data_IF_325082040390
#
_entry.id   IF_325082040390
#
_cell.length_a   1.000
_cell.length_b   1.000
_cell.length_c   1.000
_cell.angle_alpha   90.00
_cell.angle_beta   90.00
_cell.angle_gamma   90.00
#
_symmetry.space_group_name_H-M   'P 1'
#
loop_
_entity.id
_entity.type
_entity.pdbx_description
1 polymer ?
#
# COMPACT_ATOMS: atom_id res chain seq x y z
N UNK A 1 38.10 -23.22 -7.33
CA UNK A 1 36.85 -22.54 -8.48
C UNK A 1 36.16 -23.18 -7.82
N UNK A 2 34.49 -22.81 -8.36
CA UNK A 2 33.13 -22.69 -7.98
C UNK A 2 32.90 -23.50 -9.55
N UNK A 3 32.74 -24.83 -9.98
CA UNK A 3 32.27 -24.98 -11.37
C UNK A 3 30.63 -24.49 -11.34
N UNK A 4 30.39 -24.21 -12.68
CA UNK A 4 28.41 -24.36 -13.03
C UNK A 4 27.80 -25.07 -12.59
N UNK A 5 26.41 -25.14 -11.91
CA UNK A 5 25.77 -25.85 -11.96
C UNK A 5 25.04 -26.93 -13.04
N UNK A 6 25.24 -25.74 -13.86
CA UNK A 6 24.48 -26.87 -15.25
C UNK A 6 25.68 -27.80 -15.71
N UNK A 7 24.98 -29.03 -15.83
CA UNK A 7 25.50 -30.21 -16.39
C UNK A 7 26.23 -30.00 -17.22
N UNK A 8 25.87 -29.22 -19.14
CA UNK A 8 26.48 -29.32 -19.96
C UNK A 8 27.09 -28.16 -19.97
N UNK A 9 27.51 -27.40 -18.78
CA UNK A 9 28.68 -26.30 -18.41
C UNK A 9 29.94 -26.50 -17.95
N UNK A 10 30.98 -26.32 -18.05
CA UNK A 10 31.83 -26.93 -17.48
C UNK A 10 32.86 -25.18 -17.24
N UNK A 11 32.03 -24.10 -17.35
CA UNK A 11 32.97 -22.52 -17.32
C UNK A 11 33.10 -22.38 -15.29
N UNK A 12 33.60 -21.38 -14.78
CA UNK A 12 33.40 -21.06 -13.80
C UNK A 12 32.15 -20.61 -13.27
N UNK A 13 31.50 -20.33 -12.37
CA UNK A 13 30.55 -19.82 -11.85
C UNK A 13 31.11 -18.94 -10.87
N UNK A 14 30.53 -17.47 -11.82
CA UNK A 14 30.31 -15.95 -11.07
C UNK A 14 28.99 -15.75 -10.09
N UNK A 15 27.95 -16.25 -10.73
CA UNK A 15 26.31 -16.24 -9.66
C UNK A 15 26.36 -17.07 -9.20
N UNK A 16 25.19 -16.55 -8.01
CA UNK A 16 24.21 -17.60 -6.98
C UNK A 16 23.06 -17.52 -7.56
N UNK A 17 22.01 -18.70 -7.47
CA UNK A 17 20.65 -18.97 -7.64
C UNK A 17 20.28 -17.61 -6.15
N UNK A 18 19.01 -16.62 -6.90
CA UNK A 18 19.25 -15.26 -5.83
C UNK A 18 17.88 -15.81 -4.93
N UNK A 19 17.62 -17.26 -5.10
CA UNK A 19 16.30 -17.36 -4.11
C UNK A 19 17.15 -18.71 -2.61
N UNK A 20 17.97 -19.22 -2.81
CA UNK A 20 18.35 -20.48 -2.48
C UNK A 20 20.15 -20.63 -2.04
N UNK A 21 20.47 -19.30 -3.02
CA UNK A 21 22.00 -19.54 -3.25
C UNK A 21 23.32 -20.91 -3.08
N UNK A 22 22.10 -21.88 -2.93
CA UNK A 22 22.99 -22.81 -2.57
C UNK A 22 23.60 -23.47 -4.47
N UNK A 23 22.89 -23.40 -5.33
CA UNK A 23 23.10 -23.42 -7.18
C UNK A 23 24.37 -22.35 -7.10
N UNK A 24 24.77 -22.36 -8.35
CA UNK A 24 25.86 -21.29 -9.09
C UNK A 24 26.21 -21.65 -10.48
N UNK A 25 26.23 -20.66 -10.91
CA UNK A 25 26.10 -20.45 -13.02
C UNK A 25 27.11 -19.52 -12.96
N UNK A 26 27.27 -19.59 -14.27
CA UNK A 26 28.38 -19.03 -15.20
C UNK A 26 27.56 -17.40 -15.49
N UNK A 27 26.00 -17.76 -16.20
CA UNK A 27 25.31 -17.54 -16.75
C UNK A 27 23.68 -17.44 -16.28
N UNK A 28 22.88 -16.53 -16.38
CA UNK A 28 21.92 -16.65 -16.47
C UNK A 28 20.85 -17.57 -17.42
N UNK A 29 21.20 -17.57 -18.59
CA UNK A 29 21.17 -19.32 -19.43
C UNK A 29 21.12 -19.98 -18.73
N UNK A 30 22.69 -20.69 -18.09
CA UNK A 30 22.81 -21.58 -17.47
C UNK A 30 21.95 -22.09 -16.65
N UNK A 31 21.50 -20.75 -15.62
CA UNK A 31 20.23 -20.81 -14.87
C UNK A 31 19.22 -21.75 -15.06
N UNK A 32 18.30 -20.57 -16.26
CA UNK A 32 17.30 -21.30 -16.79
C UNK A 32 17.72 -22.51 -17.38
N UNK A 33 18.35 -22.90 -18.41
CA UNK A 33 18.54 -24.11 -18.50
C UNK A 33 18.10 -25.38 -17.19
N UNK A 34 19.03 -25.08 -16.44
CA UNK A 34 18.50 -25.82 -15.13
C UNK A 34 17.51 -25.72 -14.22
N UNK A 35 16.42 -24.47 -14.38
CA UNK A 35 16.04 -24.14 -13.69
C UNK A 35 14.63 -25.31 -13.38
N UNK A 36 14.39 -26.35 -14.90
CA UNK A 36 13.03 -27.44 -14.31
C UNK A 36 13.10 -28.41 -13.63
N UNK A 37 14.52 -28.26 -13.31
CA UNK A 37 15.30 -29.73 -12.38
C UNK A 37 15.29 -28.84 -11.40
N UNK A 38 16.27 -27.57 -10.88
CA UNK A 38 16.05 -26.67 -9.54
C UNK A 38 15.25 -26.42 -8.88
N UNK A 39 14.08 -26.10 -9.58
CA UNK A 39 13.06 -25.20 -9.24
C UNK A 39 12.22 -25.99 -7.72
N UNK A 40 12.57 -27.84 -7.90
CA UNK A 40 11.55 -27.91 -6.64
C UNK A 40 12.11 -28.05 -5.52
N UNK A 41 14.25 -28.38 -5.81
CA UNK A 41 14.75 -28.20 -4.61
C UNK A 41 14.91 -26.93 -4.17
N UNK A 42 14.88 -25.82 -5.02
CA UNK A 42 15.53 -24.32 -5.16
C UNK A 42 14.08 -23.84 -3.98
N UNK A 43 13.04 -24.21 -4.17
CA UNK A 43 11.82 -23.80 -3.06
C UNK A 43 11.73 -24.18 -1.64
N UNK A 44 12.38 -25.66 -1.28
CA UNK A 44 12.33 -26.47 -0.04
C UNK A 44 13.76 -25.63 0.36
N UNK A 45 14.64 -25.10 0.07
CA UNK A 45 16.04 -24.53 0.48
C UNK A 45 15.80 -23.29 1.01
N UNK A 46 14.92 -22.82 0.15
CA UNK A 46 14.36 -21.18 0.14
C UNK A 46 13.40 -20.90 1.51
N UNK A 47 12.57 -21.90 2.01
CA UNK A 47 11.68 -21.91 2.61
C UNK A 47 12.24 -22.55 4.50
N UNK A 48 14.01 -22.86 4.30
CA UNK A 48 14.38 -22.85 5.52
C UNK A 48 14.78 -21.75 6.68
N UNK A 49 14.20 -21.61 7.25
CA UNK A 49 14.19 -20.31 8.12
C UNK A 49 16.05 -19.99 8.50
N UNK A 50 17.28 -19.66 7.67
CA UNK A 50 18.26 -19.28 8.04
C UNK A 50 19.04 -18.75 7.21
N UNK A 51 18.07 -18.32 6.04
CA UNK A 51 18.85 -17.77 5.04
C UNK A 51 18.36 -15.90 5.47
N UNK A 52 19.14 -15.41 6.42
CA UNK A 52 18.77 -13.96 6.56
C UNK A 52 19.26 -13.09 5.27
N UNK A 53 17.46 -12.94 4.63
CA UNK A 53 18.56 -11.63 3.99
C UNK A 53 18.13 -10.28 4.45
N UNK A 54 19.22 -9.37 5.08
CA UNK A 54 19.43 -7.95 5.37
C UNK A 54 18.85 -7.02 4.03
N UNK A 55 17.60 -7.43 3.95
CA UNK A 55 16.57 -6.69 3.02
C UNK A 55 15.56 -5.67 3.58
N UNK A 56 16.58 -4.84 4.62
CA UNK A 56 16.11 -4.33 5.33
C UNK A 56 15.19 -3.29 4.39
N UNK A 57 13.37 -3.37 5.11
CA UNK A 57 12.34 -2.65 4.46
C UNK A 57 12.78 -1.11 4.21
N UNK A 58 12.90 -0.12 3.55
CA UNK A 58 12.76 1.12 3.43
C UNK A 58 11.70 1.24 4.63
N UNK A 59 12.11 2.89 5.44
CA UNK A 59 10.96 2.98 6.36
C UNK A 59 9.79 3.73 5.66
N UNK A 60 8.66 2.55 6.50
CA UNK A 60 7.30 3.21 5.85
C UNK A 60 6.79 2.40 4.98
N UNK A 61 7.19 0.87 4.65
CA UNK A 61 7.28 -0.46 3.68
C UNK A 61 6.55 -1.54 4.74
N UNK A 62 5.86 -1.98 4.64
CA UNK A 62 4.58 -3.13 5.42
C UNK A 62 4.84 -4.58 3.83
N UNK A 63 5.01 -5.47 4.70
CA UNK A 63 4.81 -6.81 4.06
C UNK A 63 3.82 -7.39 3.71
N UNK A 64 3.29 -7.73 2.60
CA UNK A 64 1.79 -7.81 2.12
C UNK A 64 1.45 -9.30 0.94
N UNK A 65 0.63 -10.05 0.88
CA UNK A 65 0.70 -10.86 0.25
C UNK A 65 1.02 -10.21 -1.25
N UNK A 66 0.98 -9.27 -1.61
CA UNK A 66 1.12 -8.31 -3.10
C UNK A 66 2.73 -7.64 -2.90
N UNK A 67 3.29 -7.97 -2.13
CA UNK A 67 4.83 -7.51 -2.14
C UNK A 67 4.88 -6.59 -0.84
N UNK A 68 6.10 -6.22 -0.67
CA UNK A 68 6.55 -4.82 0.07
C UNK A 68 5.61 -3.43 -0.50
N UNK A 69 4.68 -3.55 0.26
CA UNK A 69 4.01 -1.95 0.03
C UNK A 69 4.21 -0.90 0.59
N UNK A 70 4.19 0.36 0.70
CA UNK A 70 4.19 1.99 1.32
C UNK A 70 3.18 2.34 1.37
N UNK A 71 2.68 3.18 2.34
CA UNK A 71 1.65 3.97 2.94
C UNK A 71 1.33 4.53 1.64
N UNK A 72 2.04 5.10 0.70
CA UNK A 72 1.98 5.95 -0.48
C UNK A 72 1.45 5.13 -1.79
N UNK A 73 0.87 3.82 -1.54
CA UNK A 73 0.36 2.86 -2.54
C UNK A 73 2.03 2.81 -3.43
N UNK A 74 3.14 2.60 -3.21
CA UNK A 74 4.41 2.06 -4.16
C UNK A 74 4.84 0.63 -3.19
N UNK A 75 4.82 -0.42 -4.29
CA UNK A 75 5.59 -1.53 -4.11
C UNK A 75 6.91 -1.37 -4.19
N UNK A 76 7.46 -2.32 -3.24
CA UNK A 76 9.35 -1.87 -2.90
C UNK A 76 9.30 -3.11 -4.13
N UNK A 77 10.34 -3.09 -4.84
CA UNK A 77 10.49 -4.23 -5.50
C UNK A 77 12.14 -5.18 -4.34
N UNK A 78 12.49 -6.00 -3.81
CA UNK A 78 13.57 -6.06 -3.38
C UNK A 78 14.73 -6.49 -4.37
N UNK A 79 14.46 -6.55 -5.13
CA UNK A 79 15.47 -7.64 -5.97
C UNK A 79 15.83 -6.50 -6.87
N UNK A 80 15.32 -5.18 -7.27
CA UNK A 80 15.72 -4.26 -8.35
C UNK A 80 15.91 -3.19 -7.52
N UNK A 81 15.65 -2.55 -6.00
CA UNK A 81 15.57 -1.69 -5.31
C UNK A 81 14.84 -0.61 -5.94
N UNK A 82 13.88 -0.82 -6.78
CA UNK A 82 12.89 0.26 -7.53
C UNK A 82 11.36 0.31 -6.54
N UNK A 83 11.51 1.37 -6.37
CA UNK A 83 9.68 1.60 -5.73
C UNK A 83 8.83 2.35 -7.20
N UNK A 84 8.27 1.28 -7.38
CA UNK A 84 6.82 1.51 -8.15
C UNK A 84 5.44 2.07 -7.64
N UNK A 85 4.96 2.99 -8.29
CA UNK A 85 2.93 2.82 -7.81
C UNK A 85 2.61 1.61 -7.73
N UNK A 86 1.82 0.94 -6.61
CA UNK A 86 1.48 -0.31 -6.86
C UNK A 86 -0.03 -0.36 -7.83
N UNK A 87 -0.57 1.27 -8.29
CA UNK A 87 -1.42 1.24 -9.64
C UNK A 87 -1.14 2.09 -9.94
N UNK A 88 -1.05 2.85 -11.22
CA UNK A 88 -1.36 3.95 -12.03
C UNK A 88 -2.49 4.31 -12.27
N UNK A 89 -3.91 3.45 -11.87
CA UNK A 89 -5.37 3.28 -12.03
C UNK A 89 -5.69 3.75 -10.52
N UNK A 90 -6.77 4.91 -10.55
CA UNK A 90 -7.75 5.87 -9.80
C UNK A 90 -7.92 4.77 -8.84
N UNK A 91 -8.85 3.88 -9.30
CA UNK A 91 -9.23 2.49 -8.39
C UNK A 91 -8.45 1.29 -7.11
N UNK A 92 -7.13 1.87 -7.32
CA UNK A 92 -6.54 1.00 -6.94
C UNK A 92 -7.24 0.94 -4.70
N UNK A 93 -6.90 2.15 -4.09
CA UNK A 93 -7.88 2.55 -2.72
C UNK A 93 -9.36 2.17 -2.58
N UNK A 94 -9.88 2.25 -4.03
CA UNK A 94 -11.48 2.30 -3.97
C UNK A 94 -11.78 0.82 -4.10
N UNK A 95 -11.02 -0.30 -4.76
CA UNK A 95 -11.04 -1.68 -4.54
C UNK A 95 -10.49 -2.13 -3.43
N UNK A 96 -9.44 -1.68 -2.87
CA UNK A 96 -8.94 -1.95 -1.55
C UNK A 96 -9.84 -1.78 -0.72
N UNK A 97 -10.37 -0.60 -0.40
CA UNK A 97 -11.51 -0.29 0.62
C UNK A 97 -12.87 -0.63 0.29
N UNK A 98 -12.94 -1.62 -0.84
CA UNK A 98 -14.28 -1.78 -0.98
C UNK A 98 -15.64 -1.02 -1.24
N UNK A 99 -15.13 -0.08 -1.47
CA UNK A 99 -16.19 0.97 -1.85
C UNK A 99 -17.59 0.70 -3.01
N UNK A 100 -18.72 0.69 -2.81
CA UNK A 100 -19.83 0.38 -3.67
C UNK A 100 -21.02 1.85 -4.03
N UNK A 101 -21.32 1.97 -5.41
CA UNK A 101 -22.30 3.47 -5.77
C UNK A 101 -23.42 2.77 -5.38
N UNK A 102 -23.87 1.66 -4.74
CA UNK A 102 -25.28 1.17 -4.56
C UNK A 102 -25.19 1.51 -2.49
N UNK A 103 -23.96 2.24 -2.33
CA UNK A 103 -23.42 2.69 -0.29
C UNK A 103 -22.54 4.04 -0.21
N UNK A 104 -22.87 4.87 -1.14
CA UNK A 104 -21.76 5.75 -1.05
C UNK A 104 -21.47 6.62 0.63
N UNK A 105 -22.86 6.38 1.50
CA UNK A 105 -22.61 7.28 2.72
C UNK A 105 -21.43 6.37 3.69
N UNK A 106 -21.03 4.85 3.22
CA UNK A 106 -19.37 4.39 3.20
C UNK A 106 -18.19 5.34 2.93
N UNK A 107 -18.25 5.86 1.76
CA UNK A 107 -16.96 7.13 1.39
C UNK A 107 -17.45 8.13 2.06
N UNK A 108 -18.54 8.70 2.25
CA UNK A 108 -19.11 10.17 3.08
C UNK A 108 -18.04 9.89 4.55
N UNK A 109 -18.77 8.46 5.09
CA UNK A 109 -18.40 8.67 6.75
C UNK A 109 -16.25 8.33 6.70
N UNK A 110 -16.01 7.91 5.98
CA UNK A 110 -14.75 7.60 5.71
C UNK A 110 -13.76 9.01 5.23
N UNK A 111 -14.38 9.58 4.31
CA UNK A 111 -14.01 10.75 4.12
C UNK A 111 -13.65 12.14 5.08
N UNK A 112 -15.32 12.25 5.59
CA UNK A 112 -15.23 12.78 7.48
C UNK A 112 -14.16 12.51 8.79
N UNK A 113 -13.76 11.01 8.72
CA UNK A 113 -13.16 10.66 9.50
C UNK A 113 -11.76 10.71 9.42
N UNK A 114 -11.25 10.97 8.40
CA UNK A 114 -10.26 10.87 7.37
C UNK A 114 -9.84 12.61 7.67
N UNK A 115 -10.56 13.44 7.32
CA UNK A 115 -10.70 15.07 7.61
C UNK A 115 -10.45 15.43 9.07
N UNK A 116 -11.18 14.88 9.89
CA UNK A 116 -10.91 14.58 11.61
C UNK A 116 -9.66 14.33 11.96
N UNK A 117 -9.12 13.17 11.59
CA UNK A 117 -7.70 13.00 11.97
C UNK A 117 -6.57 13.78 11.21
N UNK A 118 -6.77 14.15 9.73
CA UNK A 118 -6.09 15.22 9.34
C UNK A 118 -5.89 16.35 10.19
N UNK A 119 -7.28 17.36 10.70
CA UNK A 119 -7.28 18.21 10.88
C UNK A 119 -6.55 18.42 12.64
N UNK A 120 -6.88 17.75 13.47
CA UNK A 120 -6.35 16.84 14.88
C UNK A 120 -4.30 17.16 14.25
N UNK A 121 -3.86 16.79 13.57
CA UNK A 121 -2.52 16.79 12.89
C UNK A 121 -2.05 15.34 13.69
N UNK A 122 -2.82 14.34 14.29
CA UNK A 122 -2.73 13.00 14.96
C UNK A 122 -2.62 11.91 13.39
N UNK A 123 -1.23 12.24 12.83
CA UNK A 123 -1.14 11.19 12.10
C UNK A 123 -0.11 10.94 11.39
N UNK A 124 0.33 9.64 11.11
CA UNK A 124 1.65 8.96 10.57
C UNK A 124 2.98 9.86 10.34
N UNK A 125 2.22 11.19 9.19
CA UNK A 125 3.54 12.33 9.37
C UNK A 125 2.66 13.90 9.15
N UNK A 126 2.02 13.91 10.26
CA UNK A 126 1.48 14.83 11.06
C UNK A 126 2.78 15.63 11.34
N UNK A 127 2.46 16.95 11.07
CA UNK A 127 3.44 18.22 11.54
C UNK A 127 2.64 19.40 12.46
N UNK A 128 1.32 18.46 12.70
CA UNK A 128 0.43 19.79 13.92
C UNK A 128 -0.68 20.03 13.24
N UNK A 129 -2.09 20.68 14.04
CA UNK A 129 -3.00 20.59 13.29
C UNK A 129 -2.98 21.41 11.72
N UNK A 130 -4.07 21.17 11.17
CA UNK A 130 -4.33 22.05 9.54
C UNK A 130 -5.68 22.74 9.65
N UNK A 131 -5.39 24.23 9.52
CA UNK A 131 -6.75 24.98 9.58
C UNK A 131 -7.28 24.78 7.73
N UNK A 132 -6.94 24.20 6.98
CA UNK A 132 -7.63 23.86 6.03
C UNK A 132 -9.06 23.54 6.15
N UNK A 133 -9.99 23.84 5.38
CA UNK A 133 -11.35 23.67 5.39
C UNK A 133 -11.66 22.58 4.42
N UNK A 134 -12.91 22.16 5.56
CA UNK A 134 -13.28 20.88 5.03
C UNK A 134 -13.68 20.86 3.34
N UNK A 135 -13.95 22.05 2.57
CA UNK A 135 -14.50 21.75 1.50
C UNK A 135 -12.91 21.68 0.31
N UNK A 136 -12.41 22.48 0.67
CA UNK A 136 -10.74 22.27 0.57
C UNK A 136 -9.87 20.79 0.50
N UNK A 137 -10.36 20.37 1.72
CA UNK A 137 -9.76 18.84 1.62
C UNK A 137 -10.24 17.95 0.93
N UNK A 138 -11.66 18.23 0.60
CA UNK A 138 -12.51 17.29 -0.69
C UNK A 138 -11.71 17.38 -1.60
N UNK A 139 -11.90 18.83 -2.18
CA UNK A 139 -11.41 18.98 -3.50
C UNK A 139 -9.75 18.48 -3.51
N UNK A 140 -8.68 17.94 -2.82
CA UNK A 140 -7.67 17.69 -2.73
C UNK A 140 -7.50 15.94 -3.07
N UNK A 141 -9.50 15.76 -2.00
CA UNK A 141 -9.57 14.10 -2.11
C UNK A 141 -9.46 13.45 -3.65
N UNK A 142 -10.56 14.44 -4.55
CA UNK A 142 -10.80 14.10 -5.67
C UNK A 142 -9.70 14.45 -6.41
N UNK A 143 -8.68 14.53 -6.47
CA UNK A 143 -7.60 15.24 -7.49
C UNK A 143 -6.67 14.08 -6.65
N UNK A 144 -6.80 12.94 -5.50
CA UNK A 144 -5.85 12.02 -4.95
C UNK A 144 -5.57 10.82 -5.91
N UNK A 145 -6.77 10.45 -6.43
CA UNK A 145 -7.08 9.37 -6.92
C UNK A 145 -7.26 8.21 -5.66
N UNK A 146 -7.79 8.58 -4.59
CA UNK A 146 -8.39 7.83 -3.79
C UNK A 146 -9.93 7.21 -4.22
N UNK A 147 -10.97 7.93 -4.35
CA UNK A 147 -12.00 8.02 -4.92
C UNK A 147 -12.25 7.08 -5.83
N UNK A 148 -13.48 6.51 -5.93
CA UNK A 148 -13.87 5.28 -7.01
C UNK A 148 -14.07 6.36 -8.27
N UNK A 149 -13.82 5.44 -9.50
CA UNK A 149 -14.49 6.33 -10.71
C UNK A 149 -16.13 6.22 -10.67
N UNK A 150 -16.85 5.86 -9.73
CA UNK A 150 -18.22 7.01 -10.05
C UNK A 150 -18.37 7.38 -9.27
N UNK A 151 -17.87 8.15 -8.45
CA UNK A 151 -17.47 9.60 -7.90
C UNK A 151 -18.01 10.45 -8.79
N UNK A 152 -18.80 11.77 -8.53
CA UNK A 152 -19.23 12.40 -9.32
C UNK A 152 -19.63 13.69 -8.41
N UNK A 153 -20.11 14.71 -8.78
CA UNK A 153 -20.59 15.84 -8.34
C UNK A 153 -21.48 15.75 -7.51
N UNK A 154 -22.56 15.01 -8.01
CA UNK A 154 -23.32 14.47 -6.93
C UNK A 154 -23.44 13.67 -5.65
N UNK A 155 -22.24 13.02 -5.80
CA UNK A 155 -21.73 12.42 -4.51
C UNK A 155 -20.66 13.35 -3.57
N UNK A 156 -19.98 14.29 -4.41
CA UNK A 156 -19.70 15.68 -3.47
C UNK A 156 -20.72 16.52 -2.54
N UNK A 157 -21.52 16.85 -3.48
CA UNK A 157 -22.76 17.64 -2.82
C UNK A 157 -23.46 16.34 -1.41
N UNK A 158 -23.65 15.24 -1.62
CA UNK A 158 -23.74 13.94 -0.73
C UNK A 158 -23.25 14.42 0.55
N UNK A 159 -21.54 14.31 0.13
CA UNK A 159 -20.68 14.45 1.14
C UNK A 159 -20.97 15.91 1.85
N UNK A 160 -21.13 16.71 0.84
CA UNK A 160 -20.88 17.93 2.13
C UNK A 160 -22.49 18.25 2.62
N UNK A 161 -23.29 17.56 2.76
CA UNK A 161 -24.71 17.50 3.17
C UNK A 161 -24.31 16.71 4.34
N UNK A 162 -24.01 15.23 3.97
CA UNK A 162 -23.49 14.19 4.97
C UNK A 162 -22.48 14.89 6.00
N UNK A 163 -21.52 15.83 5.83
CA UNK A 163 -20.46 15.99 6.88
C UNK A 163 -21.74 17.23 8.08
N UNK A 164 -22.81 17.72 7.60
CA UNK A 164 -23.75 18.58 8.23
C UNK A 164 -24.95 18.23 9.28
N UNK A 165 -25.47 17.38 7.98
CA UNK A 165 -26.62 16.91 8.53
C UNK A 165 -26.90 15.48 9.64
N UNK A 166 -25.76 14.26 8.84
CA UNK A 166 -25.61 13.24 9.57
C UNK A 166 -25.15 13.10 11.22
N UNK A 167 -25.64 11.96 11.65
CA UNK A 167 -25.26 12.07 13.51
C UNK A 167 -23.92 11.72 13.50
N UNK A 168 -23.61 10.65 12.69
CA UNK A 168 -21.81 10.32 12.97
C UNK A 168 -21.34 11.57 11.97
N UNK A 169 -21.57 12.16 10.83
CA UNK A 169 -20.79 12.75 9.71
C UNK A 169 -21.03 14.01 10.07
N UNK A 170 -21.74 14.86 11.10
CA UNK A 170 -21.85 16.18 11.20
C UNK A 170 -19.99 16.23 11.57
N UNK A 171 -19.65 17.66 10.88
CA UNK A 171 -18.60 17.98 11.50
C UNK A 171 -18.46 18.64 12.82
N UNK A 172 -19.82 19.15 13.16
CA UNK A 172 -19.20 20.10 14.44
C UNK A 172 -20.08 19.06 15.99
N UNK A 173 -19.73 17.70 15.67
CA UNK A 173 -19.70 17.06 16.40
C UNK A 173 -18.34 16.70 16.94
N UNK A 174 -17.89 16.34 18.15
CA UNK A 174 -16.75 16.42 18.58
C UNK A 174 -16.56 14.58 18.64
N UNK A 175 -15.77 14.38 18.19
CA UNK A 175 -15.21 12.75 17.43
C UNK A 175 -13.78 12.90 17.46
N UNK A 176 -13.59 11.28 18.75
CA UNK A 176 -12.02 11.42 19.24
C UNK A 176 -11.47 10.22 18.18
N UNK A 177 -9.67 10.35 18.20
CA UNK A 177 -9.43 8.82 17.14
C UNK A 177 -9.92 7.86 17.86
N UNK A 178 -10.10 7.57 18.91
CA UNK A 178 -10.61 6.12 19.35
C UNK A 178 -11.62 5.70 18.78
N UNK A 179 -13.00 7.32 19.20
CA UNK A 179 -14.13 6.98 19.02
C UNK A 179 -14.48 6.10 17.37
N UNK A 180 -13.52 7.20 16.72
CA UNK A 180 -13.23 6.87 14.68
C UNK A 180 -13.10 5.31 14.87
N UNK A 181 -11.72 4.88 15.83
CA UNK A 181 -11.53 3.45 15.37
C UNK A 181 -12.36 2.18 16.41
N UNK A 182 -13.44 2.81 16.79
CA UNK A 182 -14.60 1.69 17.52
C UNK A 182 -15.50 1.86 16.71
N UNK A 183 -16.15 3.10 15.52
CA UNK A 183 -16.89 3.12 14.53
C UNK A 183 -16.46 2.59 13.46
N UNK A 184 -15.08 2.47 13.12
CA UNK A 184 -15.10 1.29 12.23
C UNK A 184 -15.11 -0.22 11.86
N UNK A 185 -15.92 -0.84 11.09
CA UNK A 185 -15.83 -2.35 10.50
C UNK A 185 -14.88 -2.80 11.30
N UNK A 186 -13.61 -2.96 10.75
CA UNK A 186 -12.00 -3.13 11.68
C UNK A 186 -11.16 -2.12 12.02
N UNK A 187 -10.79 -2.69 13.03
CA UNK A 187 -10.02 -1.79 13.58
C UNK A 187 -8.51 -1.26 12.64
N UNK A 188 -8.18 -2.24 12.01
CA UNK A 188 -7.29 -1.85 10.85
C UNK A 188 -7.27 -0.97 9.52
N UNK A 189 -8.63 -0.52 9.40
CA UNK A 189 -9.19 0.63 8.76
C UNK A 189 -8.64 1.78 8.99
N UNK A 190 -7.92 1.68 10.27
CA UNK A 190 -7.02 3.21 11.25
C UNK A 190 -5.99 3.27 10.44
N UNK A 191 -5.36 2.62 9.91
CA UNK A 191 -4.15 2.75 9.11
C UNK A 191 -4.63 3.22 7.50
N UNK A 192 -5.48 2.62 6.97
CA UNK A 192 -5.89 2.87 5.74
C UNK A 192 -6.47 4.45 5.55
N UNK A 193 -7.26 5.02 6.64
CA UNK A 193 -7.37 6.58 6.80
C UNK A 193 -6.27 7.36 7.04
N UNK A 194 -5.17 6.73 7.36
CA UNK A 194 -4.09 7.42 7.69
C UNK A 194 -3.00 7.74 6.58
N UNK A 195 -3.44 6.39 5.41
CA UNK A 195 -2.65 6.46 4.51
C UNK A 195 -3.58 7.50 3.27
N UNK A 196 -4.74 7.27 3.31
CA UNK A 196 -5.52 8.58 2.51
C UNK A 196 -5.02 9.65 2.91
N UNK A 197 -4.47 10.30 3.54
CA UNK A 197 -4.27 11.51 4.29
C UNK A 197 -3.15 11.79 4.17
N UNK A 198 -1.91 10.46 3.62
CA UNK A 198 -0.63 10.89 3.02
C UNK A 198 -0.96 11.26 1.55
N UNK A 199 -1.89 10.34 1.16
CA UNK A 199 -1.99 10.54 -0.52
C UNK A 199 -2.81 11.64 -0.81
N UNK A 200 -3.62 12.28 -0.01
CA UNK A 200 -4.28 13.59 -0.18
C UNK A 200 -3.50 14.64 -0.06
N UNK A 201 -2.14 14.98 0.80
CA UNK A 201 -1.30 15.98 1.20
C UNK A 201 -0.61 15.98 0.01
N UNK A 202 0.21 14.43 0.10
CA UNK A 202 1.42 14.75 -1.23
C UNK A 202 0.82 15.06 -2.79
N UNK A 203 -0.31 15.09 -3.14
CA UNK A 203 -0.57 15.59 -4.15
C UNK A 203 -0.28 17.73 -4.73
N UNK A 204 1.07 17.18 -5.52
CA UNK A 204 1.19 18.86 -6.25
C UNK A 204 0.10 19.32 -6.55
#
# INVERSE_FOLDING_TARGET
MVQCSETDCNTEATQRCSRCKERVYCSVECQAKDWPTHKTQCKKVAAQPGAQSNSSLPPGYMTGPLGSMSMLGTIYNPMTGVSTPASSKSHFFADMFGYKADCPERVYSEIVDTYRIFRSGEYLQGTGPSSMSFEEFVAKAEKSGILPDWWKEENRDGLLKFSKEDEWGKLERQVTKEDIKNHLDKPARMLSLEMMIERINNQR
#
